data_IF_254182137115
#
_entry.id   IF_254182137115
#
_cell.length_a   1.000
_cell.length_b   1.000
_cell.length_c   1.000
_cell.angle_alpha   90.00
_cell.angle_beta   90.00
_cell.angle_gamma   90.00
#
_symmetry.space_group_name_H-M   'P 1'
#
loop_
_entity.id
_entity.type
_entity.pdbx_description
1 polymer ?
#
# COMPACT_ATOMS: atom_id res chain seq x y z
N UNK A 1 19.65 4.90 7.36
CA UNK A 1 19.32 4.16 5.96
C UNK A 1 19.67 5.41 4.40
N UNK A 2 18.88 6.75 4.24
CA UNK A 2 19.21 7.11 3.24
C UNK A 2 20.80 7.37 2.94
N UNK A 3 21.62 8.44 3.94
CA UNK A 3 22.76 8.63 4.51
C UNK A 3 23.58 7.40 4.27
N UNK A 4 23.42 6.38 4.50
CA UNK A 4 24.23 5.41 4.47
C UNK A 4 24.28 4.53 3.21
N UNK A 5 23.08 4.23 2.40
CA UNK A 5 23.17 3.84 0.96
C UNK A 5 23.59 4.57 -0.23
N UNK A 6 23.72 5.87 0.18
CA UNK A 6 24.42 7.22 -0.74
C UNK A 6 25.46 7.09 -0.87
N UNK A 7 25.90 6.64 0.52
CA UNK A 7 27.44 6.91 1.27
C UNK A 7 28.12 5.73 0.46
N UNK A 8 27.40 4.33 0.37
CA UNK A 8 27.40 3.00 -0.12
C UNK A 8 28.41 3.33 -1.58
N UNK A 9 27.43 4.45 -2.78
CA UNK A 9 27.86 4.80 -3.76
C UNK A 9 29.05 5.09 -4.23
N UNK A 10 29.52 5.90 -2.91
CA UNK A 10 30.45 7.45 -3.25
C UNK A 10 31.41 7.14 -2.06
N UNK A 11 31.78 5.66 -1.31
CA UNK A 11 32.80 5.19 -0.20
C UNK A 11 33.81 4.33 -0.78
N UNK A 12 35.03 4.68 -0.12
CA UNK A 12 36.17 3.35 -0.37
C UNK A 12 36.29 2.82 0.42
N UNK A 13 36.79 1.58 0.52
CA UNK A 13 36.83 -0.21 1.31
C UNK A 13 36.09 -0.20 2.28
N UNK A 14 36.72 0.14 3.30
CA UNK A 14 36.62 0.19 4.93
C UNK A 14 35.30 0.99 4.90
N UNK A 15 34.77 1.99 4.65
CA UNK A 15 33.25 2.77 5.12
C UNK A 15 32.58 2.14 4.66
N UNK A 16 32.89 1.54 3.60
CA UNK A 16 31.38 1.15 2.48
C UNK A 16 30.69 -0.54 2.88
N UNK A 17 32.25 -1.01 3.41
CA UNK A 17 32.03 -2.39 4.51
C UNK A 17 30.77 -2.25 5.82
N UNK A 18 30.66 -1.26 6.21
CA UNK A 18 30.26 -0.43 7.72
C UNK A 18 29.03 -0.16 6.95
N UNK A 19 28.92 0.72 6.27
CA UNK A 19 27.13 0.84 5.54
C UNK A 19 26.13 0.00 5.09
N UNK A 20 26.99 -0.97 4.25
CA UNK A 20 26.36 -2.30 3.97
C UNK A 20 25.70 -3.00 4.66
N UNK A 21 26.74 -3.39 6.04
CA UNK A 21 26.53 -3.73 6.95
C UNK A 21 25.45 -3.52 8.24
N UNK A 22 25.62 -2.40 8.29
CA UNK A 22 24.28 -1.42 8.37
C UNK A 22 23.00 -1.27 7.86
N UNK A 23 22.81 -1.36 6.50
CA UNK A 23 22.08 -1.30 5.96
C UNK A 23 21.38 -2.64 5.90
N UNK A 24 22.02 -3.74 5.75
CA UNK A 24 21.55 -5.29 5.99
C UNK A 24 20.81 -5.47 6.93
N UNK A 25 21.61 -4.54 8.34
CA UNK A 25 20.79 -4.58 9.68
C UNK A 25 19.51 -4.24 9.88
N UNK A 26 19.48 -3.00 9.06
CA UNK A 26 18.63 -2.15 9.03
C UNK A 26 17.50 -2.99 8.83
N UNK A 27 17.52 -2.84 7.28
CA UNK A 27 16.55 -4.29 6.94
C UNK A 27 16.21 -5.76 7.27
N UNK A 28 16.73 -6.55 7.73
CA UNK A 28 16.98 -6.90 8.98
C UNK A 28 15.68 -6.75 9.92
N UNK A 29 15.58 -5.74 10.55
CA UNK A 29 15.32 -5.13 12.06
C UNK A 29 14.13 -4.61 11.46
N UNK A 30 13.98 -4.25 10.49
CA UNK A 30 12.57 -3.44 9.88
C UNK A 30 11.35 -4.98 9.23
N UNK A 31 11.95 -5.79 8.53
CA UNK A 31 11.50 -7.23 7.88
C UNK A 31 10.96 -7.90 9.42
N UNK A 32 11.96 -8.17 10.24
CA UNK A 32 11.28 -8.56 11.68
C UNK A 32 10.45 -8.14 12.26
N UNK A 33 10.63 -6.52 12.36
CA UNK A 33 9.26 -5.81 13.10
C UNK A 33 7.92 -6.32 12.26
N UNK A 34 8.23 -5.97 10.87
CA UNK A 34 7.29 -5.91 10.15
C UNK A 34 6.67 -7.34 9.85
N UNK A 35 6.92 -8.42 9.79
CA UNK A 35 6.31 -9.73 9.36
C UNK A 35 5.90 -10.29 10.73
N UNK A 36 4.83 -9.46 11.68
CA UNK A 36 4.33 -9.86 12.72
C UNK A 36 3.00 -10.69 12.84
N UNK A 37 2.23 -10.85 11.25
CA UNK A 37 1.26 -11.42 11.16
C UNK A 37 1.10 -12.51 10.65
N UNK A 38 0.50 -13.71 11.40
CA UNK A 38 0.26 -14.63 11.38
C UNK A 38 -1.07 -15.81 10.96
N UNK A 39 -1.23 -16.45 10.74
CA UNK A 39 -3.09 -16.75 10.19
C UNK A 39 -3.46 -17.39 12.10
N UNK A 40 -5.00 -16.42 11.46
CA UNK A 40 -5.79 -16.03 12.68
C UNK A 40 -4.89 -15.31 13.95
N UNK A 41 -4.48 -14.28 13.50
CA UNK A 41 -3.93 -12.92 13.78
C UNK A 41 -5.03 -12.00 14.33
N UNK A 42 -5.41 -11.72 15.60
CA UNK A 42 -6.33 -10.80 16.51
C UNK A 42 -6.08 -9.54 15.81
N UNK A 43 -6.81 -8.78 14.82
CA UNK A 43 -7.46 -8.15 14.02
C UNK A 43 -8.17 -7.06 13.81
N UNK A 44 -9.09 -7.06 15.26
CA UNK A 44 -9.82 -6.04 15.31
C UNK A 44 -10.49 -4.62 14.97
N UNK A 45 -9.11 -4.13 14.70
CA UNK A 45 -9.48 -2.76 14.38
C UNK A 45 -9.52 -3.40 12.44
N UNK A 46 -8.70 -3.51 12.07
CA UNK A 46 -9.08 -4.12 10.39
C UNK A 46 -10.05 -4.64 9.97
N UNK A 47 -10.65 -5.76 10.46
CA UNK A 47 -11.94 -6.67 10.59
C UNK A 47 -12.66 -5.74 11.13
N UNK A 48 -12.80 -4.79 11.66
CA UNK A 48 -14.34 -3.95 11.96
C UNK A 48 -14.40 -3.15 10.33
N UNK A 49 -12.71 -2.08 10.31
CA UNK A 49 -12.88 -1.75 9.04
C UNK A 49 -13.03 -1.68 7.78
N UNK A 50 -13.04 -3.44 7.62
CA UNK A 50 -12.95 -3.74 6.47
C UNK A 50 -14.96 -3.76 5.99
N UNK A 51 -15.11 -4.27 7.50
CA UNK A 51 -16.88 -4.72 7.41
C UNK A 51 -17.53 -3.68 7.36
N UNK A 52 -17.20 -2.10 7.24
CA UNK A 52 -17.32 -0.94 7.40
C UNK A 52 -17.29 -0.24 5.72
N UNK A 53 -16.40 -0.45 5.16
CA UNK A 53 -15.80 0.17 4.05
C UNK A 53 -15.95 -0.53 2.63
N UNK A 54 -15.37 -2.19 2.95
CA UNK A 54 -15.33 -2.97 1.92
C UNK A 54 -16.78 -3.46 1.49
N UNK A 55 -17.56 -3.62 2.15
CA UNK A 55 -19.09 -3.76 1.68
C UNK A 55 -19.77 -3.33 1.18
N UNK A 56 -19.91 -2.84 0.04
CA UNK A 56 -20.19 -2.14 -0.87
C UNK A 56 -21.72 -1.91 -1.68
N UNK A 57 -22.45 -1.52 -2.22
CA UNK A 57 -23.51 -2.06 -2.92
C UNK A 57 -22.84 -2.67 -4.49
N UNK A 58 -23.62 -2.88 -5.57
CA UNK A 58 -22.57 -3.80 -6.76
C UNK A 58 -22.61 -1.76 -7.51
N UNK A 59 -23.61 -1.47 -7.38
CA UNK A 59 -23.39 -0.06 -7.85
C UNK A 59 -22.98 0.59 -8.12
N UNK A 60 -21.74 0.54 -6.90
CA UNK A 60 -20.94 1.46 -6.36
C UNK A 60 -19.34 0.73 -6.99
N UNK A 61 -18.26 1.87 -7.07
CA UNK A 61 -17.27 1.14 -6.88
C UNK A 61 -16.84 0.31 -5.96
N UNK A 62 -15.72 -0.31 -6.01
CA UNK A 62 -15.25 -1.33 -4.90
C UNK A 62 -14.32 -0.28 -4.12
N UNK A 63 -14.02 -0.84 -2.27
CA UNK A 63 -13.26 0.19 -1.78
C UNK A 63 -12.14 -0.07 -2.44
N UNK A 64 -11.04 0.61 -2.68
CA UNK A 64 -9.52 0.88 -2.87
C UNK A 64 -8.88 0.98 -1.95
N UNK A 65 -8.12 0.07 -0.93
CA UNK A 65 -7.24 0.62 0.06
C UNK A 65 -5.97 0.49 -0.52
N UNK A 66 -4.92 1.90 -0.38
CA UNK A 66 -3.66 1.83 -0.27
C UNK A 66 -3.30 2.08 0.91
N UNK A 67 -1.91 1.57 1.06
CA UNK A 67 -0.92 1.33 1.99
C UNK A 67 0.64 1.49 1.58
N UNK A 68 1.18 2.17 2.84
CA UNK A 68 2.53 2.51 2.91
C UNK A 68 2.87 1.38 3.55
N UNK A 69 2.16 0.27 4.43
CA UNK A 69 1.90 -0.99 5.26
C UNK A 69 2.80 -1.99 4.49
N UNK A 70 3.97 -2.38 5.37
CA UNK A 70 4.90 -3.68 4.87
C UNK A 70 4.34 -5.26 5.28
N UNK A 71 3.33 -4.67 6.72
CA UNK A 71 3.04 -6.05 7.36
C UNK A 71 1.89 -6.80 5.90
N UNK A 72 0.82 -7.85 6.74
CA UNK A 72 -0.22 -8.18 6.02
C UNK A 72 -1.55 -8.26 6.83
N UNK A 73 -1.73 -7.17 7.52
CA UNK A 73 -2.93 -6.98 8.59
C UNK A 73 -4.19 -6.81 7.43
N UNK A 74 -3.59 -6.36 6.12
CA UNK A 74 -5.25 -6.37 5.71
C UNK A 74 -5.67 -7.67 4.66
N UNK A 75 -4.56 -8.75 3.91
CA UNK A 75 -5.15 -9.68 3.83
C UNK A 75 -5.32 -10.60 4.72
N UNK A 76 -4.67 -10.64 5.88
CA UNK A 76 -5.01 -12.13 7.09
C UNK A 76 -6.56 -10.74 7.74
N UNK A 77 -6.82 -10.02 7.90
CA UNK A 77 -8.57 -9.65 8.15
C UNK A 77 -9.50 -9.52 6.76
N UNK A 78 -8.88 -9.69 5.61
CA UNK A 78 -9.75 -9.94 4.45
C UNK A 78 -10.00 -11.21 3.94
N UNK A 79 -9.19 -12.24 4.94
CA UNK A 79 -9.15 -13.85 5.09
C UNK A 79 -10.19 -14.36 6.15
N UNK A 80 -10.28 -13.07 7.51
CA UNK A 80 -10.76 -13.43 8.20
C UNK A 80 -11.93 -12.89 7.96
N UNK A 81 -12.37 -12.08 7.44
CA UNK A 81 -13.74 -11.60 7.10
C UNK A 81 -14.21 -12.26 5.68
N UNK A 82 -13.86 -12.95 5.02
CA UNK A 82 -14.18 -13.86 3.61
C UNK A 82 -14.36 -13.13 2.69
N UNK A 83 -13.47 -11.79 2.43
CA UNK A 83 -13.29 -11.19 1.14
C UNK A 83 -12.70 -11.93 0.41
N UNK A 84 -12.79 -10.86 -0.93
CA UNK A 84 -12.20 -11.49 -2.31
C UNK A 84 -10.92 -9.96 -2.45
N UNK A 85 -9.69 -10.67 -2.36
CA UNK A 85 -8.91 -9.59 -1.96
C UNK A 85 -8.30 -8.92 -3.40
N UNK A 86 -8.38 -8.02 -3.97
CA UNK A 86 -7.46 -8.12 -5.50
C UNK A 86 -6.73 -7.09 -5.21
N UNK A 87 -5.31 -7.86 -5.19
CA UNK A 87 -4.15 -7.19 -4.95
C UNK A 87 -3.00 -7.36 -6.19
N UNK A 88 -3.61 -7.78 -7.49
CA UNK A 88 -2.89 -7.54 -8.67
C UNK A 88 -1.93 -8.81 -8.86
N UNK A 89 -2.09 -9.70 -7.42
CA UNK A 89 -1.68 -11.34 -7.83
C UNK A 89 -2.61 -12.27 -8.61
N UNK A 90 -1.97 -13.06 -9.14
CA UNK A 90 -2.89 -14.40 -9.91
C UNK A 90 -3.40 -15.16 -8.69
N UNK A 91 -4.48 -16.21 -8.90
CA UNK A 91 -5.21 -17.49 -8.20
C UNK A 91 -4.47 -18.65 -8.16
N UNK A 92 -3.36 -18.65 -8.99
CA UNK A 92 -2.49 -19.92 -9.13
C UNK A 92 -1.60 -19.75 -8.01
N UNK A 93 -1.09 -20.94 -7.93
CA UNK A 93 0.26 -21.12 -6.87
C UNK A 93 1.63 -21.38 -7.54
N UNK A 94 2.61 -21.02 -7.35
CA UNK A 94 2.56 -19.74 -6.33
C UNK A 94 1.70 -18.21 -6.99
N UNK A 95 1.27 -17.71 -6.31
CA UNK A 95 0.79 -16.19 -6.81
C UNK A 95 1.85 -15.49 -7.73
N UNK A 96 1.44 -15.01 -8.63
CA UNK A 96 2.53 -14.13 -9.24
C UNK A 96 1.48 -12.64 -9.83
N UNK A 97 2.53 -12.19 -9.62
CA UNK A 97 1.91 -10.48 -10.09
C UNK A 97 2.14 -10.26 -11.32
N UNK A 98 0.80 -9.41 -12.06
CA UNK A 98 0.17 -9.20 -12.99
C UNK A 98 -0.77 -7.92 -12.68
N UNK A 99 -0.50 -7.17 -13.20
CA UNK A 99 -0.92 -5.75 -13.45
C UNK A 99 -2.96 -6.46 -13.59
N UNK A 100 -3.38 -7.18 -15.06
CA UNK A 100 -4.26 -7.52 -15.55
C UNK A 100 -5.03 -7.68 -14.53
N UNK A 101 -4.60 -8.55 -13.53
CA UNK A 101 -5.41 -9.17 -11.78
C UNK A 101 -6.26 -7.91 -11.16
N UNK A 102 -5.43 -7.20 -11.39
CA UNK A 102 -6.81 -5.84 -10.91
C UNK A 102 -7.82 -5.39 -11.59
N UNK A 103 -7.85 -5.74 -13.02
CA UNK A 103 -9.19 -5.52 -14.01
C UNK A 103 -10.29 -6.84 -13.59
N UNK A 104 -9.73 -7.73 -13.19
CA UNK A 104 -10.43 -8.73 -12.97
C UNK A 104 -11.17 -8.47 -11.64
N UNK A 105 -12.64 -9.04 -12.13
CA UNK A 105 -14.44 -8.65 -10.83
C UNK A 105 -14.37 -10.54 -10.34
N UNK A 106 -14.51 -10.62 -9.36
CA UNK A 106 -15.46 -12.26 -8.97
C UNK A 106 -16.76 -11.96 -8.84
N UNK A 107 -17.76 -12.78 -9.72
CA UNK A 107 -18.61 -13.01 -9.70
C UNK A 107 -19.20 -13.73 -9.33
N UNK A 108 -20.60 -13.88 -8.85
CA UNK A 108 -21.30 -15.40 -8.51
C UNK A 108 -22.30 -15.59 -10.06
N UNK A 109 -22.32 -16.64 -10.30
CA UNK A 109 -23.33 -16.74 -11.51
C UNK A 109 -24.22 -17.26 -11.22
N UNK A 110 -25.82 -16.57 -11.72
CA UNK A 110 -26.90 -17.08 -11.58
C UNK A 110 -27.13 -18.46 -12.56
N UNK A 111 -27.46 -19.03 -11.93
CA UNK A 111 -27.81 -20.84 -12.21
C UNK A 111 -28.63 -20.74 -13.53
N UNK A 112 -27.96 -21.25 -14.76
CA UNK A 112 -28.42 -21.62 -16.12
C UNK A 112 -29.02 -20.19 -16.98
N UNK A 113 -28.20 -18.96 -16.58
CA UNK A 113 -28.44 -17.87 -17.25
C UNK A 113 -26.53 -17.51 -17.16
N UNK A 114 -26.67 -16.45 -18.26
CA UNK A 114 -25.43 -15.49 -19.09
C UNK A 114 -25.09 -14.41 -17.81
N UNK A 115 -26.57 -14.63 -17.03
CA UNK A 115 -26.48 -13.23 -15.76
C UNK A 115 -25.04 -13.60 -14.98
N UNK A 116 -24.33 -12.60 -14.39
CA UNK A 116 -23.95 -12.43 -13.12
C UNK A 116 -24.30 -11.33 -12.39
N UNK A 117 -23.65 -11.47 -10.74
CA UNK A 117 -23.75 -10.68 -10.02
C UNK A 117 -22.61 -10.79 -9.63
N UNK A 118 -22.24 -9.34 -8.86
CA UNK A 118 -20.73 -9.06 -8.09
C UNK A 118 -20.48 -9.10 -7.02
N UNK A 119 -19.50 -9.95 -6.37
CA UNK A 119 -19.33 -10.62 -5.14
C UNK A 119 -19.58 -9.24 -4.05
N UNK A 120 -20.43 -8.59 -3.16
CA UNK A 120 -20.26 -7.63 -2.73
C UNK A 120 -18.94 -7.36 -1.79
N UNK A 121 -18.43 -8.45 -0.90
CA UNK A 121 -17.27 -8.66 0.18
C UNK A 121 -16.00 -8.75 -0.71
N UNK A 122 -16.01 -7.71 -1.76
CA UNK A 122 -14.50 -7.18 -2.69
C UNK A 122 -13.64 -6.10 -2.26
N UNK A 123 -12.81 -5.79 -2.01
CA UNK A 123 -11.76 -5.31 -2.11
C UNK A 123 -10.93 -4.89 -2.58
N UNK A 124 -10.14 -3.92 -3.48
CA UNK A 124 -8.81 -3.73 -3.78
C UNK A 124 -7.50 -3.23 -3.01
N UNK A 125 -6.30 -3.72 -3.00
CA UNK A 125 -5.47 -3.87 -1.74
C UNK A 125 -4.28 -3.21 -2.83
N UNK A 126 -3.46 -1.99 -2.16
CA UNK A 126 -2.38 -1.63 -3.15
C UNK A 126 -1.75 -1.35 -1.96
N UNK A 127 -0.44 -2.00 -2.35
CA UNK A 127 1.23 -1.98 -1.30
C UNK A 127 1.82 -1.02 -2.30
N UNK A 128 1.65 0.10 -1.82
CA UNK A 128 2.72 1.39 -2.36
C UNK A 128 4.27 1.04 -2.30
N UNK A 129 4.56 0.38 -1.10
CA UNK A 129 6.11 -0.02 -0.88
C UNK A 129 6.19 -1.06 -0.79
N UNK A 130 5.19 -2.22 -1.16
CA UNK A 130 5.55 -3.64 -1.46
C UNK A 130 4.70 -3.76 0.19
N UNK A 131 5.39 -5.67 0.25
CA UNK A 131 5.18 -6.13 1.58
C UNK A 131 6.01 -7.48 1.64
N UNK A 132 6.18 -7.82 2.95
CA UNK A 132 7.12 -8.86 3.68
C UNK A 132 7.10 -9.86 2.77
N UNK A 133 6.44 -10.16 2.53
CA UNK A 133 5.90 -11.51 1.68
C UNK A 133 5.76 -11.85 0.34
N UNK A 134 6.64 -10.68 -0.47
CA UNK A 134 6.41 -10.55 -1.88
C UNK A 134 8.19 -10.83 -1.81
N UNK A 135 8.32 -11.87 -3.35
CA UNK A 135 9.75 -12.14 -3.69
C UNK A 135 9.83 -12.02 -5.26
N UNK A 136 10.87 -11.32 -5.88
CA UNK A 136 11.64 -11.67 -6.98
C UNK A 136 12.00 -13.07 -7.09
N UNK A 137 11.68 -13.69 -8.35
CA UNK A 137 12.02 -15.03 -8.62
C UNK A 137 13.05 -14.26 -9.34
N UNK A 138 14.32 -15.23 -9.31
CA UNK A 138 15.47 -15.27 -10.56
C UNK A 138 15.33 -16.57 -11.20
N UNK A 139 15.45 -16.60 -12.53
CA UNK A 139 15.99 -15.56 -13.35
C UNK A 139 15.10 -15.46 -13.92
N UNK A 140 13.82 -15.35 -13.65
CA UNK A 140 12.28 -14.81 -14.53
C UNK A 140 12.05 -13.54 -14.80
N UNK A 141 12.55 -13.05 -12.92
CA UNK A 141 12.04 -11.07 -12.85
C UNK A 141 10.57 -10.89 -11.82
N UNK A 142 9.81 -12.17 -11.94
CA UNK A 142 8.06 -12.81 -12.15
C UNK A 142 8.57 -12.48 -10.40
N UNK A 143 7.55 -11.31 -9.87
CA UNK A 143 7.03 -11.30 -8.41
C UNK A 143 5.87 -11.93 -7.85
N UNK A 144 6.51 -12.61 -7.03
CA UNK A 144 5.48 -13.97 -6.28
C UNK A 144 5.11 -13.64 -4.75
N UNK A 145 4.08 -13.75 -4.01
CA UNK A 145 4.07 -14.05 -2.44
C UNK A 145 3.57 -15.29 -2.05
N UNK A 146 3.56 -15.34 -0.70
CA UNK A 146 3.77 -16.11 0.15
C UNK A 146 4.14 -17.54 0.38
N UNK A 147 5.65 -17.50 -0.24
CA UNK A 147 6.93 -17.51 -0.15
C UNK A 147 7.57 -17.81 1.37
N UNK A 148 8.05 -18.82 1.65
CA UNK A 148 8.50 -18.58 3.21
C UNK A 148 10.23 -18.02 3.41
N UNK A 149 10.59 -18.55 2.42
CA UNK A 149 12.45 -17.94 2.08
C UNK A 149 12.76 -16.98 1.01
N UNK A 150 13.02 -16.12 1.37
CA UNK A 150 13.67 -15.63 0.03
C UNK A 150 13.94 -14.06 1.04
N UNK A 151 14.76 -13.00 -0.45
CA UNK A 151 14.72 -11.17 -0.09
C UNK A 151 13.08 -10.58 -0.29
N UNK A 152 12.67 -10.03 0.62
CA UNK A 152 11.16 -9.88 0.43
C UNK A 152 11.30 -8.58 -0.48
N UNK A 153 10.56 -7.89 -1.29
CA UNK A 153 10.47 -6.93 -2.48
C UNK A 153 9.92 -5.24 -1.67
N UNK A 154 10.54 -4.69 -1.26
CA UNK A 154 9.95 -3.63 -0.30
C UNK A 154 10.81 -2.17 -1.06
N UNK A 155 10.17 -1.16 -1.10
CA UNK A 155 10.60 0.57 -1.66
C UNK A 155 9.96 1.14 0.11
N UNK A 156 11.94 1.67 0.54
CA UNK A 156 11.78 2.67 1.57
C UNK A 156 11.37 4.25 1.32
N UNK A 157 10.71 4.48 1.76
CA UNK A 157 10.23 5.96 2.25
C UNK A 157 11.22 7.10 1.38
N UNK A 158 12.27 6.74 0.29
CA UNK A 158 13.17 8.16 -0.07
C UNK A 158 13.84 8.03 -1.35
N UNK A 159 14.08 9.32 -1.36
CA UNK A 159 14.63 9.77 -3.17
C UNK A 159 15.65 8.52 -3.84
N UNK A 160 16.61 8.00 -3.06
CA UNK A 160 17.54 7.84 -3.82
C UNK A 160 17.19 5.72 -4.19
N UNK A 161 15.69 5.49 -3.81
CA UNK A 161 15.16 4.16 -4.41
C UNK A 161 14.53 4.38 -5.58
N UNK A 162 14.09 5.80 -6.06
CA UNK A 162 13.30 6.37 -7.09
C UNK A 162 13.10 5.41 -8.03
N UNK A 163 14.30 4.83 -8.74
CA UNK A 163 14.18 3.92 -10.12
C UNK A 163 13.52 3.02 -9.50
N UNK A 164 12.82 2.03 -8.45
CA UNK A 164 12.13 1.24 -7.72
C UNK A 164 10.99 1.15 -7.96
N UNK A 165 10.62 2.53 -8.04
CA UNK A 165 9.14 3.21 -8.05
C UNK A 165 8.29 3.18 -9.65
N UNK A 166 9.81 2.84 -10.57
CA UNK A 166 9.12 3.28 -11.96
C UNK A 166 9.31 1.28 -12.72
N UNK A 167 9.75 0.75 -11.36
CA UNK A 167 9.49 -0.76 -11.97
C UNK A 167 8.07 -1.71 -11.81
N UNK A 168 7.65 -2.72 -12.31
CA UNK A 168 6.30 -3.18 -11.74
C UNK A 168 6.78 -3.84 -10.33
N UNK A 169 6.04 -4.30 -9.29
CA UNK A 169 4.77 -4.04 -9.41
C UNK A 169 4.56 -2.27 -9.02
N UNK A 170 4.92 -1.83 -9.06
CA UNK A 170 4.85 -0.28 -8.05
C UNK A 170 4.42 0.88 -8.67
N UNK A 171 4.97 0.60 -10.16
CA UNK A 171 4.61 1.95 -11.45
C UNK A 171 2.87 1.84 -11.69
N UNK A 172 2.16 0.06 -11.08
CA UNK A 172 0.75 -0.12 -11.42
C UNK A 172 0.29 0.41 -10.64
N UNK A 173 0.58 0.16 -8.99
CA UNK A 173 0.06 0.71 -7.72
C UNK A 173 0.16 2.39 -7.70
N UNK A 174 1.12 3.08 -7.99
CA UNK A 174 1.37 4.27 -8.01
C UNK A 174 0.26 4.77 -9.24
N UNK A 175 0.35 4.24 -9.90
CA UNK A 175 -0.66 4.51 -11.05
C UNK A 175 -2.04 4.83 -10.90
N UNK A 176 -2.42 3.31 -10.27
CA UNK A 176 -3.70 3.37 -9.59
C UNK A 176 -4.18 4.01 -8.68
N UNK A 177 -3.52 4.45 -7.57
CA UNK A 177 -3.73 5.77 -7.01
C UNK A 177 -3.61 6.77 -7.16
N UNK A 178 -3.01 7.87 -8.45
CA UNK A 178 -3.09 8.65 -8.73
C UNK A 178 -4.33 8.87 -9.67
N UNK A 179 -4.59 7.77 -10.48
CA UNK A 179 -5.93 7.99 -10.58
C UNK A 179 -6.99 7.65 -10.21
N UNK A 180 -7.32 7.06 -8.99
CA UNK A 180 -8.14 6.97 -7.80
C UNK A 180 -8.21 8.16 -7.34
N UNK A 181 -7.38 9.14 -7.19
CA UNK A 181 -7.46 10.97 -6.30
C UNK A 181 -7.87 11.60 -7.75
N UNK A 182 -8.18 11.46 -8.67
CA UNK A 182 -8.76 12.38 -10.01
C UNK A 182 -10.02 12.05 -10.24
N UNK A 183 -10.48 10.74 -9.74
CA UNK A 183 -11.91 10.40 -10.04
C UNK A 183 -13.26 11.59 -9.65
N UNK A 184 -13.91 11.95 -10.25
CA UNK A 184 -14.99 12.84 -9.55
C UNK A 184 -15.75 12.38 -8.45
N UNK A 185 -16.36 13.12 -7.39
CA UNK A 185 -17.05 12.87 -6.28
C UNK A 185 -16.73 11.41 -5.69
N UNK A 186 -14.90 11.44 -5.59
CA UNK A 186 -13.73 10.84 -4.89
C UNK A 186 -13.56 11.25 -3.13
N UNK A 187 -14.36 10.50 -2.25
CA UNK A 187 -13.91 10.16 -0.49
C UNK A 187 -12.77 9.87 -0.30
N UNK A 188 -11.76 10.72 0.57
CA UNK A 188 -10.21 9.66 0.96
C UNK A 188 -10.62 10.09 2.28
N UNK A 189 -10.23 8.30 2.77
CA UNK A 189 -10.17 8.28 4.06
C UNK A 189 -8.22 8.08 4.53
N UNK A 190 -7.51 9.19 5.13
CA UNK A 190 -6.01 9.14 5.32
C UNK A 190 -5.85 8.57 6.57
N UNK A 191 -5.48 7.49 7.12
CA UNK A 191 -4.78 7.27 8.37
C UNK A 191 -3.79 7.00 8.61
N UNK A 192 -3.10 7.56 9.95
CA UNK A 192 -1.61 7.32 10.24
C UNK A 192 -0.29 7.63 8.94
N UNK A 193 -1.41 8.59 8.20
CA UNK A 193 0.13 8.73 6.85
C UNK A 193 0.69 10.28 7.31
N UNK A 194 2.10 10.18 7.30
CA UNK A 194 2.98 11.50 8.21
C UNK A 194 2.99 12.66 6.84
N UNK A 195 2.55 12.12 5.19
CA UNK A 195 3.05 12.73 4.76
C UNK A 195 4.51 13.38 4.09
N UNK A 196 5.28 12.56 4.62
CA UNK A 196 6.73 12.74 4.52
C UNK A 196 7.37 12.34 3.21
N UNK A 197 6.45 11.43 2.35
CA UNK A 197 6.66 10.95 1.36
C UNK A 197 6.07 11.48 -0.39
N UNK A 198 6.54 12.17 -0.60
CA UNK A 198 6.15 13.66 -1.57
C UNK A 198 5.85 12.94 -2.61
N UNK A 199 6.05 11.64 -3.23
CA UNK A 199 5.38 10.96 -4.02
C UNK A 199 3.95 10.40 -3.68
N UNK A 200 3.50 10.26 -2.84
CA UNK A 200 1.94 9.49 -2.38
C UNK A 200 1.46 11.40 -1.61
N UNK A 201 2.26 12.51 -1.21
CA UNK A 201 1.54 13.16 -0.87
C UNK A 201 1.24 14.42 -1.91
N UNK A 202 1.97 14.88 -2.89
CA UNK A 202 1.94 15.54 -3.91
C UNK A 202 0.38 15.09 -4.55
N UNK A 203 0.29 14.11 -5.02
CA UNK A 203 -1.18 13.96 -5.81
C UNK A 203 -1.80 13.87 -5.19
N UNK A 204 -2.00 13.65 -3.61
CA UNK A 204 -3.21 14.18 -2.61
C UNK A 204 -3.46 15.76 -2.93
N UNK A 205 -2.48 16.37 -2.41
CA UNK A 205 -2.48 17.92 -2.50
C UNK A 205 -2.93 18.58 -3.42
N UNK A 206 -2.67 17.67 -5.02
CA UNK A 206 -3.07 18.36 -6.46
C UNK A 206 -4.49 17.97 -6.73
N UNK A 207 -4.77 16.72 -6.19
CA UNK A 207 -6.54 16.43 -5.97
C UNK A 207 -7.02 17.63 -5.07
N UNK A 208 -6.93 17.68 -4.06
CA UNK A 208 -7.59 18.90 -2.93
C UNK A 208 -7.32 20.10 -4.09
N UNK A 209 -6.64 20.87 -4.58
CA UNK A 209 -6.67 21.61 -5.47
C UNK A 209 -7.42 21.87 -6.78
N UNK A 210 -7.48 20.41 -7.60
CA UNK A 210 -8.68 20.64 -9.14
C UNK A 210 -9.50 19.95 -8.52
N UNK A 211 -9.83 19.17 -7.93
CA UNK A 211 -11.27 18.40 -7.90
C UNK A 211 -11.92 18.85 -6.98
N UNK A 212 -13.19 19.74 -6.87
CA UNK A 212 -13.93 20.53 -6.12
C UNK A 212 -15.07 19.91 -5.58
N UNK A 213 -15.11 18.14 -6.30
CA UNK A 213 -16.14 18.05 -5.47
C UNK A 213 -15.62 16.53 -4.33
N UNK A 214 -14.40 16.73 -4.66
CA UNK A 214 -12.86 16.03 -3.77
C UNK A 214 -13.26 16.30 -2.17
N UNK A 215 -13.49 14.88 -1.62
CA UNK A 215 -13.93 14.72 0.19
C UNK A 215 -12.47 14.18 1.06
N UNK A 216 -11.40 14.42 1.72
CA UNK A 216 -11.12 14.30 2.19
C UNK A 216 -11.05 14.17 4.44
N UNK A 217 -10.74 12.84 4.98
CA UNK A 217 -11.16 13.04 6.37
C UNK A 217 -9.10 12.73 6.68
N UNK A 218 -8.26 13.37 7.41
CA UNK A 218 -7.35 13.17 7.95
C UNK A 218 -7.33 12.35 9.05
N UNK A 219 -6.69 11.23 9.53
CA UNK A 219 -6.77 10.98 10.90
C UNK A 219 -5.29 10.50 11.31
N UNK A 220 -4.58 11.73 11.98
CA UNK A 220 -3.29 10.99 12.64
C UNK A 220 -3.44 11.63 14.32
N UNK A 221 -2.41 10.57 14.67
CA UNK A 221 -2.31 11.23 16.10
C UNK A 221 -1.73 12.41 16.67
N UNK A 222 -0.70 12.77 15.72
CA UNK A 222 -0.10 14.29 15.56
C UNK A 222 -0.96 15.33 15.21
N UNK A 223 -2.05 14.98 15.02
CA UNK A 223 -3.06 16.14 14.42
C UNK A 223 -3.43 17.41 15.87
N UNK A 224 -2.73 18.63 15.50
CA UNK A 224 -3.25 19.23 16.94
C UNK A 224 -4.85 19.58 16.43
N UNK A 225 -5.48 19.95 17.67
CA UNK A 225 -7.18 20.44 17.43
C UNK A 225 -6.67 21.77 16.94
N UNK A 226 -7.54 22.34 16.39
CA UNK A 226 -8.05 23.38 15.38
C UNK A 226 -7.99 24.68 16.14
N UNK A 227 -6.96 25.12 16.22
CA UNK A 227 -6.70 26.74 17.34
C UNK A 227 -7.48 27.60 16.19
N UNK A 228 -8.44 28.12 16.54
CA UNK A 228 -8.95 30.03 15.45
C UNK A 228 -8.02 30.91 16.28
N UNK A 229 -7.15 30.75 15.81
CA UNK A 229 -6.22 32.52 16.16
C UNK A 229 -5.77 32.70 14.15
N UNK A 230 -6.45 34.14 14.07
CA UNK A 230 -5.68 34.61 12.40
C UNK A 230 -4.34 34.64 12.72
N UNK A 231 -3.92 33.95 11.44
CA UNK A 231 -3.45 34.42 10.61
C UNK A 231 -2.28 33.51 10.25
N UNK A 232 -2.53 33.11 8.72
CA UNK A 232 -1.98 32.32 7.74
C UNK A 232 -2.75 30.95 8.38
N UNK A 233 -2.67 29.97 7.21
CA UNK A 233 -3.13 28.72 6.75
C UNK A 233 -2.47 27.67 6.42
N UNK A 234 -1.82 26.76 7.39
CA UNK A 234 -0.95 25.85 6.67
C UNK A 234 -1.26 24.55 7.73
N UNK A 235 -1.66 23.39 7.71
CA UNK A 235 -1.09 22.50 8.67
C UNK A 235 0.25 22.21 8.66
N UNK A 236 0.64 22.33 10.04
CA UNK A 236 1.99 21.79 10.47
C UNK A 236 1.98 20.33 11.06
N UNK A 237 2.34 19.44 10.87
CA UNK A 237 2.76 18.05 11.77
C UNK A 237 3.55 18.85 12.37
N UNK A 238 3.40 18.33 13.66
CA UNK A 238 4.33 18.40 15.02
C UNK A 238 5.74 17.85 14.28
N UNK A 239 6.93 18.52 14.03
CA UNK A 239 8.09 17.48 14.10
C UNK A 239 7.93 16.53 15.87
N UNK A 240 8.86 15.24 15.37
CA UNK A 240 9.12 14.48 16.56
C UNK A 240 10.91 14.91 16.58
#
# INVERSE_FOLDING_TARGET
MSRCRLAESFLADPAKGEVVKFVRLAEAHIIAATNFVFTNHHLPVHTEFLRRVARRPQRKSRAKIFTTNYDRCFEEAGRQGRYVVVDGFSHTAPPTFDAVHFSYETVTRLADTEAFDLIPNSFHLYKLHGSVDWQRQEPSGEITKWMPTGKPVLIYPRNSKYELAFEQPYLEMISAFQSALREPDTGVLVVGFGFNDNHLAEPIMSAIRSNLSFKIVAISPGLAPWERDGQQKAWRMRNQ
#
